data_IF_403907969406
#
_entry.id   IF_403907969406
#
_cell.length_a   1.000
_cell.length_b   1.000
_cell.length_c   1.000
_cell.angle_alpha   90.00
_cell.angle_beta   90.00
_cell.angle_gamma   90.00
#
_symmetry.space_group_name_H-M   'P 1'
#
loop_
_entity.id
_entity.type
_entity.pdbx_description
1 polymer ?
#
# COMPACT_ATOMS: atom_id res chain seq x y z
N UNK A 1 -35.76 2.33 -13.25
CA UNK A 1 -35.15 0.93 -12.92
C UNK A 1 -34.48 0.77 -13.95
N UNK A 2 -33.58 0.73 -14.49
CA UNK A 2 -32.92 0.07 -15.60
C UNK A 2 -31.51 -1.10 -14.77
N UNK A 3 -32.31 -2.28 -15.40
CA UNK A 3 -31.48 -3.44 -15.06
C UNK A 3 -29.95 -3.10 -15.69
N UNK A 4 -29.11 -3.43 -14.76
CA UNK A 4 -27.87 -3.24 -15.23
C UNK A 4 -27.47 -4.58 -16.39
N UNK A 5 -27.22 -4.16 -17.69
CA UNK A 5 -26.86 -5.10 -18.74
C UNK A 5 -25.06 -5.60 -18.34
N UNK A 6 -25.16 -6.91 -18.10
CA UNK A 6 -24.07 -7.84 -17.87
C UNK A 6 -23.08 -7.25 -18.71
N UNK A 7 -22.05 -6.61 -17.85
CA UNK A 7 -20.69 -5.77 -18.75
C UNK A 7 -19.89 -6.63 -19.83
N UNK A 8 -20.98 -7.14 -21.22
CA UNK A 8 -20.59 -7.42 -22.62
C UNK A 8 -18.97 -7.78 -22.68
N UNK A 9 -18.26 -6.89 -22.01
CA UNK A 9 -16.95 -6.42 -22.52
C UNK A 9 -16.19 -7.62 -21.72
N UNK A 10 -16.38 -8.63 -20.66
CA UNK A 10 -15.93 -8.93 -19.91
C UNK A 10 -15.89 -10.61 -20.06
N UNK A 11 -16.99 -10.87 -20.74
CA UNK A 11 -17.43 -11.81 -21.54
C UNK A 11 -16.79 -12.79 -22.18
N UNK A 12 -15.23 -12.19 -22.95
CA UNK A 12 -14.92 -13.05 -24.32
C UNK A 12 -13.34 -12.93 -23.65
N UNK A 13 -12.90 -12.52 -21.93
CA UNK A 13 -11.32 -12.45 -21.58
C UNK A 13 -11.31 -13.84 -21.03
N UNK A 14 -9.86 -14.60 -21.52
CA UNK A 14 -9.62 -15.80 -20.30
C UNK A 14 -8.70 -15.02 -19.64
N UNK A 15 -8.25 -15.47 -18.72
CA UNK A 15 -7.18 -14.76 -17.73
C UNK A 15 -6.56 -16.05 -17.31
N UNK A 16 -5.36 -16.07 -17.79
CA UNK A 16 -4.43 -17.51 -17.88
C UNK A 16 -3.48 -16.93 -16.35
N UNK A 17 -2.38 -17.84 -16.63
CA UNK A 17 -1.00 -17.81 -15.37
C UNK A 17 -0.20 -16.09 -16.31
N UNK A 18 -0.53 -16.37 -17.62
CA UNK A 18 0.26 -15.03 -18.02
C UNK A 18 0.24 -13.93 -17.05
N UNK A 19 -1.59 -13.05 -17.52
CA UNK A 19 -2.28 -12.58 -16.71
C UNK A 19 -2.03 -11.97 -15.05
N UNK A 20 -1.98 -13.57 -14.18
CA UNK A 20 -2.03 -12.92 -13.02
C UNK A 20 -0.56 -13.33 -12.79
N UNK A 21 0.45 -13.67 -13.47
CA UNK A 21 1.73 -12.88 -13.02
C UNK A 21 2.31 -11.51 -13.30
N UNK A 22 1.29 -11.67 -14.60
CA UNK A 22 1.58 -9.79 -14.83
C UNK A 22 1.43 -9.04 -13.97
N UNK A 23 -0.16 -9.27 -13.57
CA UNK A 23 -0.68 -8.36 -12.52
C UNK A 23 0.00 -8.55 -11.19
N UNK A 24 0.62 -9.13 -10.95
CA UNK A 24 1.61 -9.64 -9.72
C UNK A 24 2.94 -8.97 -9.87
N UNK A 25 3.54 -8.78 -11.16
CA UNK A 25 4.39 -8.32 -11.37
C UNK A 25 4.05 -6.27 -11.36
N UNK A 26 3.05 -5.92 -12.14
CA UNK A 26 2.74 -4.83 -11.80
C UNK A 26 2.44 -4.18 -10.49
N UNK A 27 1.98 -4.85 -9.18
CA UNK A 27 2.43 -4.74 -7.76
C UNK A 27 3.90 -4.40 -7.42
N UNK A 28 4.53 -5.60 -7.61
CA UNK A 28 6.07 -5.35 -7.41
C UNK A 28 6.63 -4.83 -7.90
N UNK A 29 6.61 -3.72 -9.38
CA UNK A 29 6.88 -2.43 -9.86
C UNK A 29 7.06 -1.53 -9.18
N UNK A 30 6.00 -0.37 -8.45
CA UNK A 30 5.96 0.34 -7.59
C UNK A 30 6.69 0.06 -6.20
N UNK A 31 6.18 -1.14 -5.66
CA UNK A 31 7.01 -1.38 -4.47
C UNK A 31 9.11 -1.34 -4.91
N UNK A 32 9.04 -2.11 -5.54
CA UNK A 32 10.32 -1.54 -5.86
C UNK A 32 11.04 -0.17 -5.91
N UNK A 33 10.44 0.28 -7.16
CA UNK A 33 10.78 1.69 -7.04
C UNK A 33 10.83 2.81 -5.67
N UNK A 34 9.25 2.45 -5.02
CA UNK A 34 9.30 3.34 -3.81
C UNK A 34 10.77 3.24 -3.04
N UNK A 35 10.85 1.52 -2.89
CA UNK A 35 12.10 1.29 -1.83
C UNK A 35 13.72 1.63 -2.50
N UNK A 36 13.74 2.06 -3.90
CA UNK A 36 14.78 2.47 -4.35
C UNK A 36 15.15 4.22 -3.84
N UNK A 37 13.96 5.20 -3.60
CA UNK A 37 13.96 6.01 -3.17
C UNK A 37 14.34 6.27 -1.61
N UNK A 38 13.65 5.80 -0.70
CA UNK A 38 13.78 5.93 0.42
C UNK A 38 15.05 5.94 1.20
N UNK A 39 16.02 4.87 0.53
CA UNK A 39 17.36 5.07 0.91
C UNK A 39 18.72 6.29 0.52
N UNK A 40 17.78 6.78 -0.78
CA UNK A 40 18.26 7.80 -1.18
C UNK A 40 18.16 9.06 0.02
N UNK A 41 17.41 9.13 0.44
CA UNK A 41 17.07 9.92 1.44
C UNK A 41 18.24 11.02 2.27
N UNK A 42 18.75 10.17 3.01
CA UNK A 42 19.99 10.54 3.56
C UNK A 42 21.38 11.28 2.99
N UNK A 43 21.20 10.86 1.65
CA UNK A 43 22.32 11.39 0.43
C UNK A 43 21.61 12.52 -0.12
N UNK A 44 20.44 12.48 -0.46
CA UNK A 44 19.78 13.62 -0.52
C UNK A 44 20.38 14.82 0.17
N UNK A 45 19.32 14.46 1.33
CA UNK A 45 19.51 15.52 2.47
C UNK A 45 21.18 15.96 2.43
N UNK A 46 21.84 15.58 2.53
CA UNK A 46 23.70 15.62 2.66
C UNK A 46 23.98 16.58 1.23
N UNK A 47 23.47 15.79 0.05
CA UNK A 47 23.73 16.37 -1.18
C UNK A 47 23.42 18.01 -1.20
N UNK A 48 21.98 17.85 -1.03
CA UNK A 48 21.45 19.52 -0.86
C UNK A 48 21.31 20.48 0.51
N UNK A 49 22.48 19.95 1.03
CA UNK A 49 22.69 20.66 2.59
C UNK A 49 21.24 20.63 3.22
N UNK A 50 20.05 20.18 3.43
CA UNK A 50 19.08 20.33 4.04
C UNK A 50 18.67 20.27 5.38
N UNK A 51 18.68 21.36 6.04
CA UNK A 51 18.31 21.24 7.57
C UNK A 51 17.06 20.40 7.82
N UNK A 52 16.93 20.19 8.90
CA UNK A 52 15.64 18.88 9.43
C UNK A 52 13.98 18.98 8.92
N UNK A 53 13.95 20.47 9.44
CA UNK A 53 12.91 21.08 8.98
C UNK A 53 12.41 21.82 7.57
N UNK A 54 13.64 21.75 6.34
CA UNK A 54 13.08 21.49 5.02
C UNK A 54 13.13 20.43 4.32
N UNK A 55 13.53 18.99 4.90
CA UNK A 55 13.51 17.79 4.50
C UNK A 55 12.05 17.56 5.22
N UNK A 56 11.35 17.93 6.12
CA UNK A 56 9.96 17.83 6.72
C UNK A 56 9.15 18.28 5.88
N UNK A 57 9.90 19.32 5.32
CA UNK A 57 8.25 20.56 4.97
C UNK A 57 8.43 19.61 3.00
N UNK A 58 9.27 18.92 2.29
CA UNK A 58 9.80 18.33 1.28
C UNK A 58 8.63 17.10 1.56
N UNK A 59 9.00 15.95 2.88
CA UNK A 59 7.82 14.85 2.69
C UNK A 59 6.60 15.51 2.85
N UNK A 60 6.58 16.24 3.27
CA UNK A 60 4.70 17.08 3.84
C UNK A 60 4.18 17.02 2.08
N UNK A 61 5.34 17.81 1.43
CA UNK A 61 4.87 17.46 -0.01
C UNK A 61 4.53 16.15 -1.05
N UNK A 62 4.84 15.24 -0.24
CA UNK A 62 4.47 14.08 -0.87
C UNK A 62 2.79 13.39 -0.50
N UNK A 63 2.57 13.83 1.06
CA UNK A 63 1.17 13.97 1.67
C UNK A 63 0.16 14.62 0.80
N UNK A 64 0.24 15.91 0.57
CA UNK A 64 -0.12 16.68 -0.36
C UNK A 64 -0.35 16.41 -1.44
N UNK A 65 0.48 15.98 -2.39
CA UNK A 65 0.81 15.49 -4.11
C UNK A 65 -0.30 13.99 -3.89
N UNK A 66 -0.13 13.19 -3.41
CA UNK A 66 -0.91 11.74 -3.49
C UNK A 66 -2.78 12.32 -2.68
N UNK A 67 -3.25 13.53 -1.96
CA UNK A 67 -4.15 13.69 -1.15
C UNK A 67 -4.59 14.44 -3.25
N UNK A 68 -4.22 15.13 -3.65
CA UNK A 68 -4.56 15.90 -4.65
C UNK A 68 -4.71 14.95 -6.02
N UNK A 69 -3.77 14.30 -6.18
CA UNK A 69 -3.68 13.94 -7.62
C UNK A 69 -4.34 12.25 -7.12
N UNK A 70 -4.54 11.38 -6.09
CA UNK A 70 -4.86 10.37 -6.29
C UNK A 70 -6.58 10.02 -6.66
N UNK A 71 -7.35 11.58 -6.26
CA UNK A 71 -8.48 11.16 -7.08
C UNK A 71 -8.79 11.59 -8.54
N UNK A 72 -7.84 11.64 -9.20
CA UNK A 72 -7.91 11.95 -10.68
C UNK A 72 -7.34 10.38 -11.09
N UNK A 73 -6.51 9.40 -10.29
CA UNK A 73 -6.47 8.37 -11.16
C UNK A 73 -7.55 7.82 -11.63
N UNK A 74 -8.59 7.54 -10.92
CA UNK A 74 -9.71 6.73 -11.18
C UNK A 74 -10.10 7.27 -13.11
N UNK A 75 -9.87 8.56 -13.18
CA UNK A 75 -9.94 9.57 -14.96
C UNK A 75 -9.03 8.77 -15.41
N UNK A 76 -7.52 8.48 -15.20
CA UNK A 76 -6.68 8.08 -16.06
C UNK A 76 -7.26 6.62 -16.44
N UNK A 77 -7.31 6.06 -15.42
CA UNK A 77 -7.69 4.56 -15.43
C UNK A 77 -8.75 4.25 -16.53
N UNK A 78 -9.89 5.29 -16.64
CA UNK A 78 -11.48 5.54 -17.29
C UNK A 78 -11.06 5.63 -18.85
N UNK A 79 -10.08 6.48 -19.12
CA UNK A 79 -9.98 7.43 -20.08
C UNK A 79 -8.53 6.16 -20.98
N UNK A 80 -7.49 5.89 -20.16
CA UNK A 80 -6.53 5.32 -21.13
C UNK A 80 -6.42 3.84 -20.88
N UNK A 81 -7.42 3.51 -19.84
CA UNK A 81 -7.51 1.65 -19.29
C UNK A 81 -6.09 1.23 -18.39
N UNK A 82 -6.15 0.31 -18.02
CA UNK A 82 -5.49 -0.11 -16.88
C UNK A 82 -3.90 -0.73 -17.31
N UNK A 83 -3.87 -1.45 -18.35
CA UNK A 83 -2.80 -1.36 -18.63
C UNK A 83 -1.67 -0.36 -19.22
N UNK A 84 -2.37 0.61 -19.73
CA UNK A 84 -1.33 2.15 -20.32
C UNK A 84 -1.27 2.65 -18.85
N UNK A 85 -2.24 2.79 -17.97
CA UNK A 85 -1.72 3.51 -16.69
C UNK A 85 -0.73 2.94 -16.12
N UNK A 86 -0.62 1.52 -15.80
CA UNK A 86 0.65 0.73 -15.02
C UNK A 86 1.92 0.84 -15.76
N UNK A 87 1.99 0.93 -17.31
CA UNK A 87 2.98 0.83 -17.94
C UNK A 87 4.02 2.01 -17.70
N UNK A 88 2.66 3.14 -18.25
CA UNK A 88 3.31 4.15 -18.38
C UNK A 88 3.79 4.84 -17.04
N UNK A 89 2.80 4.65 -16.12
CA UNK A 89 3.19 4.77 -14.89
C UNK A 89 4.53 4.11 -13.91
N UNK A 90 4.87 2.98 -14.17
CA UNK A 90 5.55 2.41 -13.33
C UNK A 90 7.35 3.10 -14.47
N UNK A 91 6.71 3.38 -15.59
CA UNK A 91 8.09 3.99 -16.49
C UNK A 91 8.29 5.18 -16.16
N UNK A 92 7.46 5.71 -16.03
CA UNK A 92 7.43 7.00 -15.54
C UNK A 92 8.11 6.95 -13.95
N UNK A 93 7.77 6.74 -12.85
CA UNK A 93 8.32 6.27 -11.32
C UNK A 93 9.87 6.04 -11.36
N UNK A 94 10.06 5.17 -12.55
CA UNK A 94 11.34 4.39 -12.66
C UNK A 94 12.26 5.59 -13.03
N UNK A 95 11.85 6.30 -14.65
CA UNK A 95 12.53 7.66 -15.04
C UNK A 95 13.13 8.74 -14.00
N UNK A 96 12.12 8.77 -13.05
CA UNK A 96 11.97 10.38 -11.91
C UNK A 96 12.87 9.61 -11.03
N UNK A 97 12.90 8.46 -10.46
CA UNK A 97 13.57 8.16 -9.51
C UNK A 97 15.60 8.42 -9.64
N UNK A 98 16.06 7.92 -11.11
CA UNK A 98 16.85 8.73 -11.59
C UNK A 98 16.90 10.06 -11.42
N UNK A 99 16.13 10.74 -12.35
CA UNK A 99 16.16 12.08 -12.01
C UNK A 99 16.42 12.65 -10.53
N UNK A 100 15.70 11.99 -9.60
CA UNK A 100 15.90 12.66 -8.22
C UNK A 100 17.26 12.33 -7.63
N UNK A 101 18.17 11.28 -8.32
CA UNK A 101 19.79 10.99 -7.86
C UNK A 101 20.43 11.70 -8.24
N UNK A 102 19.86 12.49 -9.30
CA UNK A 102 20.82 13.67 -9.99
C UNK A 102 20.27 14.94 -9.30
N UNK A 103 19.21 15.28 -9.10
CA UNK A 103 18.86 16.60 -9.39
C UNK A 103 20.17 17.80 -7.91
N UNK A 104 20.25 18.73 -7.74
CA UNK A 104 21.08 19.40 -7.22
C UNK A 104 20.15 20.55 -6.91
N UNK A 105 19.07 21.06 -7.27
CA UNK A 105 17.79 22.48 -6.63
C UNK A 105 17.15 21.50 -6.17
N UNK A 106 16.63 22.39 -5.09
CA UNK A 106 15.52 22.15 -3.96
C UNK A 106 13.99 21.72 -4.32
N UNK A 107 13.86 23.06 -5.64
CA UNK A 107 12.50 23.20 -6.14
C UNK A 107 12.75 22.57 -7.10
N UNK A 108 13.43 22.15 -8.16
CA UNK A 108 13.23 20.84 -9.13
C UNK A 108 13.33 19.86 -8.68
N UNK A 109 13.77 19.34 -7.27
CA UNK A 109 13.57 18.25 -6.65
C UNK A 109 11.89 17.89 -6.20
N UNK A 110 11.67 19.26 -5.33
CA UNK A 110 10.16 19.25 -4.56
C UNK A 110 8.94 18.96 -6.14
N UNK A 111 9.27 19.26 -7.14
CA UNK A 111 8.52 19.15 -8.22
C UNK A 111 8.51 17.72 -8.48
N UNK A 112 9.77 17.61 -8.97
CA UNK A 112 9.94 16.24 -8.84
C UNK A 112 9.57 14.99 -8.45
N UNK A 113 9.85 15.33 -6.84
CA UNK A 113 9.02 14.29 -6.08
C UNK A 113 7.39 14.27 -5.83
N UNK A 114 7.20 15.40 -6.25
CA UNK A 114 5.44 15.66 -6.30
C UNK A 114 4.69 15.01 -7.37
N UNK A 115 5.56 15.21 -8.58
CA UNK A 115 5.15 14.25 -9.91
C UNK A 115 5.22 12.62 -9.11
N UNK A 116 6.42 11.95 -8.70
CA UNK A 116 6.82 10.74 -8.46
C UNK A 116 6.07 10.35 -7.69
N UNK A 117 4.76 11.14 -7.16
CA UNK A 117 4.01 10.92 -5.57
C UNK A 117 2.72 10.19 -6.85
N UNK A 118 2.63 11.72 -7.59
CA UNK A 118 1.26 11.56 -8.22
C UNK A 118 0.82 10.13 -9.34
N UNK A 119 2.40 10.22 -9.84
CA UNK A 119 2.33 9.14 -11.12
C UNK A 119 2.19 7.67 -10.58
N UNK A 120 2.96 7.89 -8.84
CA UNK A 120 2.85 6.55 -8.08
C UNK A 120 1.06 6.34 -8.00
N UNK A 121 0.69 7.50 -7.19
CA UNK A 121 -1.18 7.21 -6.64
C UNK A 121 -2.13 6.10 -8.16
N UNK A 122 -1.14 7.36 -8.85
CA UNK A 122 -1.97 6.64 -11.03
C UNK A 122 -2.11 5.25 -11.10
N UNK A 123 -0.65 4.40 -10.74
CA UNK A 123 -0.21 3.28 -10.73
C UNK A 123 -0.73 2.00 -9.56
N UNK A 124 -0.67 3.05 -8.81
CA UNK A 124 -1.66 2.44 -7.42
C UNK A 124 -3.10 2.13 -7.21
N UNK A 125 -3.64 2.85 -8.02
CA UNK A 125 -5.38 2.43 -8.74
C UNK A 125 -5.14 2.06 -9.71
N UNK A 126 -4.64 1.71 -10.57
CA UNK A 126 -4.62 0.97 -11.81
C UNK A 126 -4.07 -0.49 -11.73
N UNK A 127 -3.40 -0.64 -10.76
CA UNK A 127 -3.08 -2.45 -10.74
C UNK A 127 -4.08 -2.81 -9.42
N UNK A 128 -4.40 -2.13 -8.64
CA UNK A 128 -5.44 -2.34 -7.65
C UNK A 128 -6.55 -2.80 -8.69
N UNK A 129 -7.12 -1.94 -9.17
CA UNK A 129 -8.05 -2.46 -10.51
C UNK A 129 -8.46 -3.29 -10.95
N UNK A 130 -7.20 -3.07 -11.76
CA UNK A 130 -6.90 -4.86 -12.92
C UNK A 130 -6.68 -5.84 -11.80
N UNK A 131 -5.91 -5.73 -10.43
CA UNK A 131 -6.35 -6.73 -9.97
C UNK A 131 -7.48 -7.25 -9.59
N UNK A 132 -8.31 -6.38 -9.09
CA UNK A 132 -9.71 -6.86 -8.46
C UNK A 132 -10.36 -7.55 -10.18
N UNK A 133 -10.37 -7.00 -11.18
CA UNK A 133 -10.94 -7.23 -12.58
C UNK A 133 -10.29 -8.84 -12.59
N UNK A 134 -8.64 -8.95 -12.86
CA UNK A 134 -7.98 -10.32 -12.68
C UNK A 134 -8.86 -11.50 -11.71
N UNK A 135 -8.78 -10.83 -10.81
CA UNK A 135 -9.30 -11.75 -9.79
C UNK A 135 -10.61 -12.70 -10.04
N UNK A 136 -11.67 -11.53 -10.02
CA UNK A 136 -13.10 -11.04 -10.69
C UNK A 136 -13.36 -13.08 -11.84
N UNK A 137 -12.45 -12.56 -12.88
CA UNK A 137 -12.66 -13.19 -13.74
C UNK A 137 -11.56 -14.35 -13.65
N UNK A 138 -10.86 -14.45 -13.18
CA UNK A 138 -9.94 -16.24 -12.36
C UNK A 138 -10.56 -16.65 -11.66
N UNK A 139 -11.91 -16.16 -11.54
CA UNK A 139 -12.92 -16.99 -10.34
C UNK A 139 -12.12 -17.69 -8.88
N UNK A 140 -11.17 -16.93 -8.22
CA UNK A 140 -10.44 -17.66 -7.04
C UNK A 140 -9.57 -16.14 -6.87
N UNK A 141 -8.75 -16.61 -5.62
CA UNK A 141 -8.65 -15.64 -4.46
C UNK A 141 -6.87 -15.55 -5.15
N UNK A 142 -6.54 -14.03 -5.55
CA UNK A 142 -5.26 -13.68 -5.89
C UNK A 142 -4.68 -12.36 -5.30
N UNK A 143 -5.53 -11.65 -4.53
CA UNK A 143 -5.24 -9.95 -4.24
C UNK A 143 -4.13 -10.04 -3.19
N UNK A 144 -4.45 -11.05 -2.10
CA UNK A 144 -2.94 -11.14 -1.41
C UNK A 144 -1.72 -11.69 -1.79
N UNK A 145 -1.97 -12.67 -2.70
CA UNK A 145 -0.71 -12.98 -2.80
C UNK A 145 -0.15 -11.46 -4.37
N UNK A 146 -0.40 -10.75 -5.02
CA UNK A 146 -0.14 -9.51 -5.58
C UNK A 146 0.11 -8.42 -4.63
N UNK A 147 -0.60 -8.17 -3.32
CA UNK A 147 -0.23 -7.28 -2.09
C UNK A 147 1.28 -8.18 -1.63
N UNK A 148 1.62 -9.14 -1.86
CA UNK A 148 2.96 -10.06 -1.39
C UNK A 148 3.87 -9.58 -2.32
N UNK A 149 3.88 -9.31 -3.54
CA UNK A 149 4.90 -8.97 -4.84
C UNK A 149 4.92 -7.41 -4.25
N UNK A 150 4.45 -6.57 -4.32
CA UNK A 150 4.52 -5.31 -3.64
C UNK A 150 5.36 -5.21 -2.51
N UNK A 151 5.37 -6.32 -1.71
CA UNK A 151 6.41 -6.27 -0.20
C UNK A 151 7.46 -7.11 -0.76
N UNK A 152 7.77 -7.52 -1.82
CA UNK A 152 8.95 -8.43 -2.21
C UNK A 152 9.54 -7.45 -3.08
N UNK A 153 9.05 -6.77 -3.98
CA UNK A 153 9.66 -6.02 -4.46
C UNK A 153 10.26 -4.39 -3.41
N UNK A 154 9.80 -4.28 -2.25
CA UNK A 154 10.13 -3.58 -1.39
C UNK A 154 11.98 -4.33 -0.85
N UNK A 155 11.32 -5.42 -0.56
CA UNK A 155 12.69 -5.83 -0.17
C UNK A 155 13.80 -6.15 -1.21
N UNK A 156 13.85 -6.56 -2.32
CA UNK A 156 14.19 -6.89 -3.36
C UNK A 156 15.12 -5.27 -3.70
N UNK A 157 14.38 -4.51 -3.92
CA UNK A 157 14.96 -3.33 -3.99
C UNK A 157 15.86 -2.98 -2.83
N UNK A 158 15.29 -2.73 -1.91
CA UNK A 158 15.81 -2.71 -0.52
C UNK A 158 17.61 -3.18 -0.32
N UNK A 159 17.64 -4.65 -0.53
CA UNK A 159 18.68 -5.44 -0.49
C UNK A 159 19.78 -5.18 -1.68
N UNK A 160 18.91 -5.12 -2.99
CA UNK A 160 19.65 -4.36 -3.66
C UNK A 160 20.43 -3.19 -3.32
N UNK A 161 20.02 -2.32 -3.63
CA UNK A 161 20.11 -1.14 -2.78
C UNK A 161 21.99 -1.07 -2.27
N UNK A 162 21.30 -1.92 -1.21
CA UNK A 162 22.41 -1.77 0.27
C UNK A 162 23.71 -2.79 0.17
N UNK A 163 23.34 -3.93 -0.94
CA UNK A 163 24.72 -4.40 -1.87
C UNK A 163 25.58 -3.42 -2.42
N UNK A 164 25.12 -3.30 -3.57
CA UNK A 164 25.23 -2.16 -4.39
C UNK A 164 25.94 -0.51 -3.78
N UNK A 165 25.44 0.02 -3.08
CA UNK A 165 26.01 1.04 -1.80
C UNK A 165 26.91 0.84 -0.90
N UNK A 166 27.28 -0.57 -0.89
CA UNK A 166 28.40 -0.91 0.33
C UNK A 166 29.65 -1.19 -0.66
N UNK A 167 29.41 -2.00 -2.27
CA UNK A 167 29.82 -1.85 -2.71
C UNK A 167 31.07 -0.32 -3.50
N UNK A 168 30.58 0.14 -2.77
CA UNK A 168 31.32 1.76 -3.33
C UNK A 168 29.98 2.49 -4.82
N UNK A 169 29.15 2.01 -5.33
CA UNK A 169 28.34 2.37 -6.15
C UNK A 169 28.04 3.27 -5.74
N UNK A 170 27.87 4.91 -6.68
CA UNK A 170 27.42 5.94 -6.96
C UNK A 170 25.78 5.78 -6.87
N UNK A 171 24.66 6.73 -6.38
CA UNK A 171 23.34 6.65 -6.08
C UNK A 171 22.82 6.61 -7.09
N UNK A 172 23.40 7.48 -8.74
CA UNK A 172 22.72 7.06 -9.20
C UNK A 172 23.50 6.33 -10.41
N UNK A 173 24.19 5.35 -10.21
CA UNK A 173 24.05 4.33 -11.03
C UNK A 173 23.12 2.95 -10.43
N UNK A 174 22.97 3.38 -8.75
CA UNK A 174 21.90 2.20 -8.48
C UNK A 174 20.67 2.41 -8.74
N UNK A 175 20.67 3.70 -9.04
CA UNK A 175 19.03 4.16 -9.67
C UNK A 175 18.76 3.97 -10.78
N UNK A 176 19.87 4.00 -11.71
CA UNK A 176 20.10 3.79 -13.11
C UNK A 176 20.08 1.96 -13.44
N UNK A 177 20.62 1.25 -12.83
CA UNK A 177 20.27 0.24 -12.35
C UNK A 177 19.02 -0.73 -12.16
N UNK A 178 18.19 0.27 -11.10
CA UNK A 178 16.64 -0.38 -10.85
C UNK A 178 15.74 0.25 -11.98
N UNK A 179 15.95 1.39 -13.03
CA UNK A 179 15.65 1.44 -13.68
C UNK A 179 15.45 0.18 -14.87
N UNK A 180 16.13 0.15 -15.15
CA UNK A 180 17.10 -0.99 -16.12
C UNK A 180 15.68 -2.09 -15.57
N UNK A 181 16.24 -2.75 -14.29
CA UNK A 181 15.26 -3.78 -13.97
C UNK A 181 13.90 -3.60 -14.59
N UNK A 182 13.21 -2.39 -14.06
CA UNK A 182 11.65 -2.35 -14.27
C UNK A 182 11.56 -2.16 -15.77
N UNK A 183 11.71 -1.53 -16.74
CA UNK A 183 11.68 -1.76 -17.96
C UNK A 183 11.99 -2.85 -18.55
N UNK A 184 13.01 -4.18 -18.08
CA UNK A 184 13.14 -4.94 -18.59
C UNK A 184 12.03 -6.16 -18.07
N UNK A 185 11.38 -6.49 -16.61
CA UNK A 185 10.05 -6.59 -16.28
C UNK A 185 9.03 -5.95 -17.17
N UNK A 186 8.91 -4.82 -17.12
CA UNK A 186 7.96 -4.26 -18.19
C UNK A 186 7.52 -4.62 -19.67
N UNK A 187 8.79 -4.55 -20.17
CA UNK A 187 9.02 -5.64 -21.03
C UNK A 187 8.50 -7.11 -21.80
N UNK A 188 8.92 -7.90 -20.44
CA UNK A 188 8.56 -9.18 -20.60
C UNK A 188 6.93 -9.13 -20.28
N UNK A 189 6.28 -8.46 -18.96
CA UNK A 189 5.17 -8.79 -18.64
C UNK A 189 4.02 -7.86 -18.54
N UNK A 190 4.59 -6.83 -18.75
CA UNK A 190 3.42 -5.39 -19.45
C UNK A 190 2.75 -5.67 -20.71
N UNK A 191 2.87 -6.48 -21.71
CA UNK A 191 2.17 -7.25 -23.19
C UNK A 191 0.95 -8.23 -22.48
N UNK A 192 1.12 -8.62 -21.08
CA UNK A 192 0.30 -9.77 -21.10
C UNK A 192 -0.85 -8.65 -19.46
N UNK A 193 -0.41 -7.59 -19.20
CA UNK A 193 -1.58 -7.23 -18.51
C UNK A 193 -2.82 -6.92 -19.20
N UNK A 194 -3.77 -6.72 -18.29
CA UNK A 194 -5.28 -7.00 -18.68
C UNK A 194 -5.24 -5.43 -19.29
N UNK A 195 -5.91 -5.71 -20.70
CA UNK A 195 -6.24 -4.13 -20.98
C UNK A 195 -7.61 -4.03 -20.93
N UNK A 196 -7.79 -3.89 -20.04
CA UNK A 196 -9.83 -3.58 -19.18
C UNK A 196 -9.17 -1.84 -19.44
N UNK A 197 -10.89 -1.50 -20.30
CA UNK A 197 -11.35 0.11 -20.11
C UNK A 197 -12.61 0.16 -20.37
N UNK A 198 -12.76 0.60 -19.48
CA UNK A 198 -14.23 1.06 -18.66
C UNK A 198 -14.98 1.45 -19.70
N UNK A 199 -15.98 0.90 -20.13
CA UNK A 199 -17.29 1.27 -20.93
C UNK A 199 -17.59 2.31 -20.78
N UNK A 200 -17.48 3.60 -21.56
CA UNK A 200 -17.76 4.52 -22.08
C UNK A 200 -19.25 5.42 -21.51
N UNK A 201 -19.29 6.17 -20.87
CA UNK A 201 -20.59 7.04 -20.24
C UNK A 201 -20.69 6.67 -18.32
N UNK A 202 -19.42 6.24 -17.86
CA UNK A 202 -20.18 6.33 -16.84
C UNK A 202 -19.05 7.30 -15.97
N UNK A 203 -19.10 8.14 -15.06
CA UNK A 203 -18.49 9.06 -14.45
C UNK A 203 -17.14 9.28 -13.70
N UNK A 204 -16.14 9.17 -14.66
CA UNK A 204 -14.79 9.26 -14.08
C UNK A 204 -14.73 9.53 -12.19
N UNK A 205 -15.13 10.30 -12.00
CA UNK A 205 -15.34 11.18 -10.39
C UNK A 205 -16.71 10.78 -10.33
N UNK A 206 -16.52 9.92 -9.44
CA UNK A 206 -17.99 9.30 -8.69
C UNK A 206 -17.59 9.49 -7.09
N UNK A 207 -18.59 10.14 -6.64
CA UNK A 207 -18.44 10.56 -4.77
C UNK A 207 -18.77 9.14 -4.36
N UNK A 208 -17.74 8.73 -3.41
CA UNK A 208 -17.99 7.15 -2.93
C UNK A 208 -19.51 7.68 -2.40
N UNK A 209 -20.19 6.10 -2.36
CA UNK A 209 -21.53 5.98 -2.03
C UNK A 209 -21.54 4.70 -1.14
N UNK A 210 -22.76 4.22 0.00
CA UNK A 210 -22.87 3.15 0.38
C UNK A 210 -21.94 2.55 0.92
N UNK A 211 -21.78 1.33 0.71
CA UNK A 211 -20.59 0.16 0.74
C UNK A 211 -19.21 0.65 1.13
N UNK A 212 -19.07 1.47 -0.27
CA UNK A 212 -17.62 1.80 -0.44
C UNK A 212 -16.77 2.95 -0.14
N UNK A 213 -18.00 3.71 1.00
CA UNK A 213 -17.05 4.68 1.80
C UNK A 213 -16.89 3.77 3.19
N UNK A 214 -17.50 2.86 3.71
CA UNK A 214 -17.31 1.72 4.48
C UNK A 214 -16.04 1.55 4.55
N UNK A 215 -16.17 0.83 3.50
CA UNK A 215 -14.71 0.18 3.21
C UNK A 215 -13.63 0.75 2.74
N UNK A 216 -13.31 2.04 2.22
CA UNK A 216 -12.60 3.13 2.39
C UNK A 216 -12.21 3.60 3.61
N UNK A 217 -13.33 4.29 5.09
CA UNK A 217 -12.59 4.15 6.41
C UNK A 217 -12.20 3.09 6.98
N UNK A 218 -13.21 1.45 6.75
CA UNK A 218 -11.65 0.38 6.50
C UNK A 218 -10.09 0.22 6.61
N UNK A 219 -10.39 0.97 5.10
CA UNK A 219 -9.11 0.48 4.55
C UNK A 219 -8.05 1.91 5.31
N UNK A 220 -8.67 3.12 5.65
CA UNK A 220 -8.11 4.07 6.43
C UNK A 220 -7.32 3.74 7.86
N UNK A 221 -8.64 3.34 8.65
CA UNK A 221 -7.85 2.58 9.75
C UNK A 221 -7.04 1.32 9.58
N UNK A 222 -7.04 0.34 8.39
CA UNK A 222 -5.67 -0.47 8.40
C UNK A 222 -4.38 -0.42 7.73
N UNK A 223 -4.22 0.98 7.18
CA UNK A 223 -3.21 2.01 6.87
C UNK A 223 -2.88 2.30 7.83
N UNK A 224 -3.40 3.68 8.77
CA UNK A 224 -2.88 3.72 9.97
C UNK A 224 -2.26 2.93 10.51
N UNK A 225 -2.98 1.42 11.10
CA UNK A 225 -2.17 0.70 11.76
C UNK A 225 -1.05 0.27 11.53
N UNK A 226 -0.49 0.26 9.24
CA UNK A 226 0.49 -0.46 9.41
C UNK A 226 1.55 0.83 9.55
N UNK A 227 0.86 2.24 8.98
CA UNK A 227 1.85 3.16 9.62
C UNK A 227 2.01 3.33 10.85
N UNK A 228 1.79 3.04 12.22
CA UNK A 228 1.84 3.34 13.52
C UNK A 228 2.83 2.19 13.85
N UNK A 229 3.00 1.25 13.37
CA UNK A 229 3.92 0.05 13.64
C UNK A 229 5.17 0.74 12.84
N UNK A 230 5.22 1.41 11.70
CA UNK A 230 6.62 2.00 11.24
C UNK A 230 6.96 3.41 12.11
N UNK A 231 6.32 4.18 11.85
CA UNK A 231 6.60 5.26 12.66
C UNK A 231 6.80 4.98 14.49
N UNK A 232 5.88 4.54 15.03
CA UNK A 232 6.25 4.30 16.23
C UNK A 232 6.53 2.69 17.17
N UNK A 233 7.05 2.02 16.04
CA UNK A 233 7.25 0.96 17.04
C UNK A 233 8.83 1.11 17.57
N UNK A 234 9.70 1.82 16.87
CA UNK A 234 10.99 1.93 17.09
C UNK A 234 10.95 2.89 18.54
N UNK A 235 9.76 3.72 18.46
CA UNK A 235 9.97 4.68 19.69
C UNK A 235 9.51 3.89 21.02
N UNK A 236 8.68 3.44 20.64
CA UNK A 236 7.86 2.18 21.85
C UNK A 236 9.18 1.90 22.71
N UNK A 237 9.79 0.56 21.82
CA UNK A 237 10.73 -0.15 22.07
C UNK A 237 11.98 0.65 23.04
N UNK A 238 12.57 1.94 22.16
CA UNK A 238 13.49 2.70 22.47
C UNK A 238 12.95 3.17 24.09
N UNK A 239 12.09 3.93 24.07
CA UNK A 239 11.60 5.25 24.98
C UNK A 239 10.75 4.55 26.08
N UNK A 240 9.75 3.63 25.83
CA UNK A 240 8.84 3.14 27.46
C UNK A 240 9.62 1.50 27.33
N UNK A 241 10.01 0.95 27.02
CA UNK A 241 10.89 -0.59 26.92
C UNK A 241 12.32 -0.66 27.66
N UNK A 242 12.96 0.81 27.21
CA UNK A 242 14.22 0.80 27.36
C UNK A 242 15.46 0.19 26.46
N UNK A 243 14.70 -0.15 25.23
CA UNK A 243 16.03 -1.10 24.32
C UNK A 243 16.63 -0.41 23.90
N UNK A 244 17.75 -1.18 23.71
CA UNK A 244 18.94 -0.31 23.09
C UNK A 244 18.39 0.57 22.05
N UNK A 245 18.86 1.66 21.29
CA UNK A 245 18.55 2.33 20.25
C UNK A 245 18.83 1.41 18.78
N UNK A 246 19.94 0.81 18.62
CA UNK A 246 20.47 -0.41 17.67
C UNK A 246 19.09 -0.82 17.33
N UNK A 247 17.96 -1.69 18.50
CA UNK A 247 17.30 -2.33 18.27
C UNK A 247 15.87 -1.62 17.62
N UNK A 248 15.35 -0.04 17.49
CA UNK A 248 14.57 0.53 17.30
C UNK A 248 13.81 -0.17 15.98
N UNK A 249 14.25 -0.63 14.75
CA UNK A 249 13.88 -0.93 14.03
C UNK A 249 13.30 -2.69 14.32
N UNK A 250 13.48 -3.50 14.99
CA UNK A 250 13.52 -4.78 15.43
C UNK A 250 11.85 -5.11 14.93
N UNK A 251 11.06 -4.02 15.76
CA UNK A 251 9.57 -4.23 15.54
C UNK A 251 9.27 -4.18 14.33
N UNK A 252 9.25 -3.35 13.53
CA UNK A 252 8.73 -2.93 12.34
C UNK A 252 9.02 -4.13 11.08
N UNK A 253 10.77 -4.57 11.11
CA UNK A 253 11.10 -5.76 10.68
C UNK A 253 10.33 -6.98 10.80
N UNK A 254 10.15 -7.12 11.88
CA UNK A 254 9.54 -8.75 12.43
C UNK A 254 7.75 -8.66 11.84
N UNK A 255 7.62 -7.03 12.52
CA UNK A 255 6.01 -7.25 11.94
C UNK A 255 6.10 -7.08 10.29
N UNK A 256 6.76 -6.45 9.27
CA UNK A 256 6.99 -6.47 7.95
C UNK A 256 7.32 -8.21 7.27
N UNK A 257 7.90 -8.71 8.04
CA UNK A 257 8.27 -10.07 7.70
C UNK A 257 6.90 -11.19 8.10
N UNK A 258 6.61 -11.11 9.02
CA UNK A 258 5.20 -11.89 9.33
C UNK A 258 4.25 -11.41 8.35
N UNK A 259 4.24 -10.15 8.01
CA UNK A 259 2.95 -9.75 6.67
C UNK A 259 3.67 -10.26 5.75
N UNK A 260 4.86 -9.74 5.06
CA UNK A 260 4.87 -11.13 3.94
C UNK A 260 4.42 -12.50 3.67
N UNK A 261 4.49 -12.95 5.00
CA UNK A 261 4.98 -14.96 5.10
C UNK A 261 3.19 -14.62 4.96
N UNK A 262 2.80 -14.10 5.82
CA UNK A 262 0.88 -14.18 5.58
C UNK A 262 0.17 -13.61 3.93
N UNK A 263 0.45 -12.72 3.46
CA UNK A 263 0.39 -12.40 2.28
C UNK A 263 0.59 -13.20 1.23
N UNK A 264 1.72 -13.82 1.28
CA UNK A 264 2.05 -15.46 0.03
C UNK A 264 0.47 -16.54 0.66
N UNK A 265 0.40 -16.67 1.87
CA UNK A 265 -0.19 -17.71 2.16
C UNK A 265 -1.73 -17.04 2.43
N UNK A 266 -2.04 -15.70 2.06
CA UNK A 266 -2.91 -15.05 2.40
C UNK A 266 -4.56 -15.55 1.56
N UNK A 267 -4.27 -16.32 0.22
CA UNK A 267 -4.77 -16.81 -0.86
C UNK A 267 -5.98 -17.83 -0.48
N UNK A 268 -5.03 -18.46 -0.11
CA UNK A 268 -5.34 -19.96 0.52
C UNK A 268 -5.99 -19.76 1.95
N UNK A 269 -4.91 -18.82 3.10
CA UNK A 269 -6.23 -18.75 4.50
C UNK A 269 -7.54 -18.05 4.04
N UNK A 270 -7.48 -16.73 3.54
CA UNK A 270 -9.08 -16.27 2.83
C UNK A 270 -10.22 -17.28 2.14
N UNK A 271 -9.15 -18.10 1.56
CA UNK A 271 -9.73 -19.34 0.61
C UNK A 271 -10.69 -20.08 1.95
N UNK A 272 -9.92 -20.82 2.94
CA UNK A 272 -9.89 -21.78 3.96
C UNK A 272 -10.90 -21.02 5.10
N UNK A 273 -10.50 -19.49 5.49
CA UNK A 273 -11.40 -18.90 6.59
C UNK A 273 -12.90 -18.11 6.19
N UNK A 274 -12.65 -18.07 4.73
CA UNK A 274 -13.83 -16.92 3.98
C UNK A 274 -13.39 -15.90 4.22
N UNK A 275 -13.80 -14.83 3.76
CA UNK A 275 -13.31 -13.29 3.60
C UNK A 275 -13.88 -12.81 5.05
N UNK A 276 -14.87 -13.01 5.97
CA UNK A 276 -15.48 -12.67 6.72
C UNK A 276 -14.54 -12.99 8.13
N UNK A 277 -14.44 -13.97 8.40
CA UNK A 277 -13.17 -14.51 9.28
C UNK A 277 -12.13 -14.35 9.09
N UNK A 278 -11.62 -14.19 7.84
CA UNK A 278 -9.91 -13.65 7.39
C UNK A 278 -9.88 -12.15 8.12
N UNK A 279 -11.06 -11.52 7.51
CA UNK A 279 -11.12 -9.74 8.00
C UNK A 279 -11.32 -9.54 9.62
N UNK A 280 -12.20 -9.95 10.28
CA UNK A 280 -12.72 -10.14 11.75
C UNK A 280 -11.39 -10.99 12.72
N UNK A 281 -11.18 -11.92 12.61
CA UNK A 281 -10.46 -12.64 12.90
C UNK A 281 -8.88 -11.79 12.79
N UNK A 282 -8.58 -11.78 11.76
CA UNK A 282 -7.09 -10.53 11.23
C UNK A 282 -7.24 -9.66 12.35
N UNK A 283 -8.53 -8.55 11.94
CA UNK A 283 -8.50 -6.88 12.98
C UNK A 283 -8.53 -7.73 14.19
N UNK A 284 -8.97 -8.25 15.05
CA UNK A 284 -9.15 -8.93 16.25
C UNK A 284 -7.68 -9.37 16.81
N UNK A 285 -6.96 -10.29 16.03
CA UNK A 285 -5.47 -10.71 16.24
C UNK A 285 -4.34 -9.49 15.86
N UNK A 286 -4.71 -8.74 15.34
CA UNK A 286 -4.13 -7.74 15.19
C UNK A 286 -3.81 -6.42 16.14
N UNK A 287 -5.11 -6.70 16.64
CA UNK A 287 -5.26 -5.66 18.58
C UNK A 287 -4.84 -6.31 18.82
N UNK A 288 -4.86 -7.39 19.93
CA UNK A 288 -4.16 -8.35 20.65
C UNK A 288 -3.06 -8.28 20.63
N UNK A 289 -2.10 -8.14 19.86
CA UNK A 289 -0.60 -7.85 18.89
C UNK A 289 -0.29 -6.38 19.85
N UNK A 290 -0.89 -4.81 19.50
CA UNK A 290 -1.10 -3.78 20.34
C UNK A 290 -1.04 -4.04 21.30
N UNK A 291 -2.22 -4.62 21.87
CA UNK A 291 -2.56 -4.47 23.47
C UNK A 291 -1.01 -5.52 23.98
N UNK A 292 -0.85 -6.64 23.29
CA UNK A 292 0.41 -7.14 23.89
C UNK A 292 1.45 -6.57 24.16
N UNK A 293 1.81 -5.82 22.80
CA UNK A 293 3.37 -4.95 22.88
C UNK A 293 3.71 -4.19 23.87
N UNK A 294 1.96 -3.25 24.20
CA UNK A 294 2.13 -2.30 25.31
C UNK A 294 2.22 -2.90 26.87
N UNK A 295 1.71 -3.91 27.28
CA UNK A 295 1.57 -4.73 28.89
C UNK A 295 3.36 -5.17 28.33
N UNK A 296 3.82 -6.37 27.47
CA UNK A 296 4.88 -7.03 27.85
C UNK A 296 6.14 -6.75 27.61
N UNK A 297 7.11 -6.49 28.71
CA UNK A 297 8.23 -5.73 28.65
C UNK A 297 9.47 -6.75 28.21
N UNK A 298 9.43 -7.88 27.91
CA UNK A 298 10.02 -8.45 27.61
C UNK A 298 10.30 -8.88 25.66
N UNK A 299 11.83 -8.58 25.45
CA UNK A 299 11.81 -8.48 24.31
C UNK A 299 11.45 -10.02 23.02
N UNK A 300 11.68 -11.12 23.37
CA UNK A 300 10.90 -11.86 22.81
C UNK A 300 9.59 -12.10 22.82
N UNK A 301 8.69 -11.62 24.07
CA UNK A 301 7.04 -10.95 23.71
C UNK A 301 6.37 -10.17 23.03
N UNK A 302 7.49 -9.04 22.96
CA UNK A 302 7.37 -8.25 22.29
C UNK A 302 7.58 -8.47 20.55
N UNK A 303 8.45 -9.07 20.38
CA UNK A 303 8.62 -9.86 19.25
C UNK A 303 7.78 -10.49 18.63
N UNK A 304 7.14 -11.40 19.84
CA UNK A 304 5.62 -12.48 19.50
C UNK A 304 4.67 -11.30 19.11
N UNK A 305 4.56 -10.39 19.96
CA UNK A 305 3.28 -9.60 19.28
C UNK A 305 3.40 -8.67 17.95
N UNK A 306 4.53 -8.64 17.62
CA UNK A 306 4.61 -8.00 16.52
C UNK A 306 4.47 -8.82 15.22
N UNK A 307 4.97 -10.28 15.80
CA UNK A 307 4.20 -11.05 14.59
C UNK A 307 2.89 -11.50 14.66
N UNK A 308 1.93 -11.18 15.88
CA UNK A 308 0.82 -10.92 15.76
C UNK A 308 0.05 -10.02 15.17
N UNK A 309 0.72 -8.87 14.87
CA UNK A 309 0.11 -7.48 14.33
C UNK A 309 0.28 -7.69 12.85
N UNK A 310 1.45 -8.04 12.54
CA UNK A 310 1.64 -8.49 10.84
C UNK A 310 0.78 -9.69 10.17
N UNK A 311 0.61 -10.49 10.59
CA UNK A 311 -0.08 -11.78 10.37
C UNK A 311 -1.73 -11.37 10.59
N UNK A 312 -1.75 -11.05 11.53
CA UNK A 312 -3.39 -10.23 11.74
C UNK A 312 -3.96 -9.54 10.13
N UNK A 313 -2.99 -8.04 10.45
CA UNK A 313 -3.56 -7.37 9.31
C UNK A 313 -2.77 -7.59 8.23
N UNK A 314 -2.52 -8.95 7.18
CA UNK A 314 -1.51 -8.63 6.41
C UNK A 314 -3.04 -9.27 5.17
N UNK A 315 -4.13 -9.64 5.58
CA UNK A 315 -5.13 -9.48 4.14
C UNK A 315 -6.51 -8.96 4.69
N UNK A 316 -6.29 -8.23 5.36
CA UNK A 316 -7.40 -7.10 6.03
C UNK A 316 -7.18 -6.49 4.60
N UNK A 317 -7.13 -5.44 3.89
CA UNK A 317 -6.88 -4.71 2.88
C UNK A 317 -6.55 -5.37 1.39
N UNK A 318 -6.33 -6.33 1.27
CA UNK A 318 -6.62 -7.34 0.34
C UNK A 318 -8.21 -7.73 -0.33
N UNK A 319 -8.86 -8.09 1.22
CA UNK A 319 -9.80 -8.24 1.09
C UNK A 319 -11.03 -7.34 1.06
N UNK A 320 -10.72 -6.19 1.48
CA UNK A 320 -11.69 -4.53 1.09
C UNK A 320 -11.66 -4.59 -0.47
N UNK A 321 -10.15 -4.75 -1.24
CA UNK A 321 -10.54 -4.57 -2.52
C UNK A 321 -11.33 -5.93 -3.47
N UNK A 322 -11.02 -6.95 -2.71
CA UNK A 322 -11.82 -8.27 -3.23
C UNK A 322 -13.16 -8.05 -3.38
N UNK A 323 -13.78 -7.17 -2.07
CA UNK A 323 -15.23 -7.03 -2.13
C UNK A 323 -15.84 -5.96 -2.86
N UNK A 324 -14.83 -5.26 -3.56
CA UNK A 324 -15.72 -4.39 -4.41
C UNK A 324 -16.05 -5.31 -5.55
N UNK A 325 -15.96 -5.87 -6.18
CA UNK A 325 -16.64 -6.84 -7.41
C UNK A 325 -18.00 -7.18 -6.49
N UNK A 326 -18.35 -7.17 -5.36
CA UNK A 326 -19.71 -7.37 -5.14
C UNK A 326 -20.58 -5.82 -5.30
N UNK A 327 -19.88 -4.69 -5.19
CA UNK A 327 -21.12 -3.36 -4.57
C UNK A 327 -21.04 -3.09 -6.63
N UNK A 328 -22.03 -2.79 -6.37
CA UNK A 328 -23.12 -2.26 -7.88
C UNK A 328 -23.43 -1.10 -8.08
N UNK A 329 -22.94 0.09 -6.82
CA UNK A 329 -23.33 1.16 -6.67
C UNK A 329 -22.51 2.38 -7.69
N UNK A 330 -21.37 1.98 -7.89
CA UNK A 330 -20.43 2.81 -8.94
C UNK A 330 -19.38 1.67 -9.87
N UNK A 331 -18.81 2.23 -10.75
CA UNK A 331 -17.38 1.38 -11.50
C UNK A 331 -16.48 0.93 -10.52
N UNK A 332 -16.13 -0.11 -10.70
CA UNK A 332 -14.77 -0.45 -10.09
C UNK A 332 -13.86 0.48 -9.76
N UNK A 333 -13.24 0.84 -10.79
CA UNK A 333 -12.29 2.19 -10.76
C UNK A 333 -12.45 3.19 -10.01
N UNK A 334 -13.85 3.55 -10.09
CA UNK A 334 -14.22 4.82 -9.36
C UNK A 334 -13.94 4.40 -7.34
N UNK A 335 -14.54 2.74 -7.42
CA UNK A 335 -15.06 2.50 -6.06
C UNK A 335 -13.48 1.68 -5.63
N UNK A 336 -12.68 1.52 -6.97
CA UNK A 336 -11.10 1.61 -5.67
C UNK A 336 -10.40 2.57 -5.83
N UNK A 337 -10.15 3.48 -6.60
CA UNK A 337 -10.00 4.67 -5.79
C UNK A 337 -10.90 5.69 -4.86
N UNK A 338 -11.94 5.63 -4.69
CA UNK A 338 -12.32 5.98 -3.93
C UNK A 338 -11.73 5.47 -2.10
N UNK A 339 -11.32 3.84 -2.16
CA UNK A 339 -11.07 3.41 -1.74
C UNK A 339 -9.92 3.46 -1.15
N UNK A 340 -9.00 3.77 -1.77
CA UNK A 340 -7.49 4.13 -1.86
C UNK A 340 -7.33 4.73 -1.57
N UNK A 341 -7.81 6.45 -2.23
CA UNK A 341 -7.83 7.95 -1.56
C UNK A 341 -7.89 7.61 0.01
N UNK A 342 -9.17 7.49 0.44
CA UNK A 342 -9.46 7.31 1.65
C UNK A 342 -8.36 7.12 2.59
N UNK A 343 -8.20 5.24 2.13
CA UNK A 343 -7.51 4.84 2.70
C UNK A 343 -6.11 5.59 3.02
N UNK A 344 -5.37 6.34 1.72
CA UNK A 344 -4.64 7.12 2.00
C UNK A 344 -4.05 8.24 2.87
N UNK A 345 -5.60 8.79 3.49
CA UNK A 345 -5.56 9.38 4.66
C UNK A 345 -5.86 9.38 6.01
N UNK A 346 -5.00 7.68 5.97
CA UNK A 346 -4.68 6.78 7.33
C UNK A 346 -3.19 7.14 7.38
N UNK A 347 -2.50 6.94 5.86
CA UNK A 347 -1.36 7.13 6.12
C UNK A 347 -0.39 8.42 5.97
N UNK A 348 -1.38 9.66 5.64
CA UNK A 348 -1.05 10.76 5.68
C UNK A 348 -1.48 11.53 6.93
N UNK A 349 -2.14 11.19 7.41
CA UNK A 349 -2.94 11.68 8.53
C UNK A 349 -2.87 11.21 9.85
N UNK A 350 -2.31 9.49 10.20
CA UNK A 350 -1.66 8.99 10.84
C UNK A 350 -0.68 9.34 11.75
N UNK A 351 0.52 9.54 11.33
CA UNK A 351 1.38 10.18 12.13
C UNK A 351 1.22 11.47 13.32
N UNK A 352 0.64 12.63 12.32
CA UNK A 352 0.10 14.00 13.24
C UNK A 352 -0.49 13.07 14.05
N UNK A 353 -2.10 12.97 13.92
CA UNK A 353 -2.91 12.55 15.16
C UNK A 353 -2.29 11.69 15.77
N UNK A 354 -1.48 10.08 15.61
CA UNK A 354 -0.68 9.02 16.63
C UNK A 354 0.24 10.41 17.57
N UNK A 355 0.97 11.36 16.76
CA UNK A 355 2.24 12.31 17.47
C UNK A 355 1.13 13.36 18.45
N UNK A 356 0.13 13.65 18.15
CA UNK A 356 -1.12 14.46 19.52
C UNK A 356 -1.10 13.68 20.34
N UNK A 357 -1.71 12.49 20.09
CA UNK A 357 -1.69 11.20 21.38
C UNK A 357 -0.56 10.80 22.42
N UNK A 358 0.40 10.76 21.58
CA UNK A 358 1.90 10.71 22.08
C UNK A 358 1.94 11.75 23.07
N UNK A 359 1.98 12.76 22.35
CA UNK A 359 2.33 14.30 23.21
C UNK A 359 1.50 14.26 24.22
N UNK A 360 0.24 14.34 24.10
CA UNK A 360 -0.80 14.59 25.08
C UNK A 360 -1.28 13.49 26.35
N UNK A 361 -0.68 12.16 25.48
CA UNK A 361 -0.99 11.53 26.81
C UNK A 361 0.12 10.67 27.02
N UNK A 362 0.91 9.61 26.29
CA UNK A 362 2.06 8.85 25.93
C UNK A 362 2.10 7.97 25.05
N UNK A 363 3.32 7.46 24.80
CA UNK A 363 3.52 6.64 23.06
C UNK A 363 2.95 5.25 23.31
N UNK A 364 2.04 4.74 24.99
CA UNK A 364 1.78 3.54 24.92
C UNK A 364 0.35 3.44 24.75
N UNK A 365 -0.38 5.11 24.86
CA UNK A 365 -2.01 5.12 24.56
C UNK A 365 -2.24 5.21 23.36
N UNK A 366 -0.87 5.53 22.14
CA UNK A 366 -0.91 5.22 20.76
C UNK A 366 -0.94 3.65 20.40
N UNK A 367 -0.26 2.88 21.22
CA UNK A 367 -0.65 1.67 20.89
C UNK A 367 -2.03 0.98 21.37
N UNK A 368 -2.72 1.65 22.93
CA UNK A 368 -4.27 1.06 22.79
C UNK A 368 -5.36 1.44 22.06
N UNK A 369 -5.07 3.14 21.66
CA UNK A 369 -6.05 3.43 20.64
C UNK A 369 -6.03 2.49 19.41
N UNK A 370 -4.72 2.19 18.69
CA UNK A 370 -4.55 1.35 17.64
C UNK A 370 -5.44 0.28 17.67
N UNK A 371 -4.86 -0.43 18.66
CA UNK A 371 -5.94 -1.44 19.06
C UNK A 371 -7.25 -1.38 19.40
N UNK A 372 -8.05 -0.32 20.13
CA UNK A 372 -9.58 0.14 20.11
C UNK A 372 -9.96 0.29 18.81
N UNK A 373 -9.30 0.71 17.61
CA UNK A 373 -9.76 1.03 16.13
C UNK A 373 -9.54 -0.06 15.49
N UNK A 374 -9.27 -1.01 15.69
CA UNK A 374 -8.99 -2.50 15.35
C UNK A 374 -10.35 -3.05 15.88
N UNK A 375 -10.46 -2.84 16.94
CA UNK A 375 -11.78 -4.01 17.13
C UNK A 375 -13.38 -2.98 16.56
N UNK A 376 -12.99 -1.94 16.84
CA UNK A 376 -14.32 -0.79 15.78
C UNK A 376 -14.11 -1.47 14.74
N UNK A 377 -13.07 -1.56 13.81
CA UNK A 377 -12.61 -1.80 12.28
C UNK A 377 -13.35 -3.78 12.32
N UNK A 378 -13.03 -4.55 13.12
CA UNK A 378 -13.52 -5.96 13.36
C UNK A 378 -15.61 -5.87 13.46
N UNK A 379 -15.89 -5.04 14.21
CA UNK A 379 -17.14 -4.42 14.72
C UNK A 379 -18.07 -4.40 12.77
N UNK A 380 -17.46 -2.96 12.42
CA UNK A 380 -18.06 -2.26 11.19
C UNK A 380 -17.58 -3.01 10.05
N UNK A 381 -16.71 -4.32 9.88
CA UNK A 381 -16.44 -5.17 9.36
C UNK A 381 -17.86 -6.22 9.15
N UNK A 382 -18.19 -6.93 10.23
CA UNK A 382 -19.28 -7.74 10.58
C UNK A 382 -20.35 -6.84 9.78
N UNK A 383 -20.63 -5.89 10.21
CA UNK A 383 -21.77 -4.97 9.14
C UNK A 383 -21.77 -5.18 8.00
N UNK A 384 -20.24 -4.78 6.99
CA UNK A 384 -20.28 -5.12 5.95
C UNK A 384 -21.01 -6.00 5.53
N UNK A 385 -20.22 -7.37 5.90
CA UNK A 385 -20.64 -8.41 5.41
C UNK A 385 -22.05 -8.66 5.54
N UNK A 386 -22.60 -8.47 6.53
CA UNK A 386 -24.15 -8.86 6.72
C UNK A 386 -24.95 -8.47 5.66
N UNK A 387 -24.62 -6.76 5.35
CA UNK A 387 -25.00 -6.08 4.32
C UNK A 387 -24.74 -6.65 2.86
N UNK A 388 -23.94 -7.02 2.49
CA UNK A 388 -23.31 -7.87 1.17
C UNK A 388 -23.83 -9.42 1.32
N UNK A 389 -24.84 -9.37 2.32
CA UNK A 389 -25.28 -11.58 2.38
C UNK A 389 -24.56 -12.02 2.10
N UNK A 390 -23.38 -12.00 2.45
CA UNK A 390 -21.99 -12.61 2.29
C UNK A 390 -21.89 -13.95 3.77
#
# INVERSE_FOLDING_TARGET
MQINKPDNTLQNISVGSKEINAARVAFFLPGFVISTWAPMIPMVKARLKLEADVLGRLLLCIGISAFIFMPLAGALVQRFGCKKVVITGATLMALISVLLSCLQNIWSYAIALAFFVAVMGATDVSMNTNAVIVEKLAGRRLLSGMHAFWSIGCFASAGLFSVLASSGSNVTLIATLHCAIVLALLAVFGRHLLDYKIPGGEKAFAIPRGIVIVLGILACISFLVEGAVMDWSGVLLTEVKNMDIALAGTGYAIFSVAMLIMRLLGDKTVQFLGEQKAVIGGSIVTAAGFALVVVLDNLYLNAFAFILIGLGCANIVPVFYSLLKYQKGMPISAAVTSVTSLGYTGVILGPALLGFVAHGINISAVFELVALLLVIEAGIAKYVFCKLKM
#
